data_IF_010051408409
#
_entry.id   IF_010051408409
#
_cell.length_a   1.000
_cell.length_b   1.000
_cell.length_c   1.000
_cell.angle_alpha   90.00
_cell.angle_beta   90.00
_cell.angle_gamma   90.00
#
_symmetry.space_group_name_H-M   'P 1'
#
loop_
_entity.id
_entity.type
_entity.pdbx_description
1 polymer ?
#
# COMPACT_ATOMS: atom_id res chain seq x y z
N UNK A 1 -1.91 10.38 -1.53
CA UNK A 1 -1.08 9.84 -0.49
C UNK A 1 -1.16 10.49 0.72
N UNK A 2 -1.05 11.69 0.83
CA UNK A 2 -1.04 11.84 2.29
C UNK A 2 -2.76 11.71 2.74
N UNK A 3 -3.30 11.88 2.06
CA UNK A 3 -4.82 11.39 2.42
C UNK A 3 -5.27 10.06 3.20
N UNK A 4 -4.00 9.30 2.40
CA UNK A 4 -4.23 7.55 2.15
C UNK A 4 -3.76 7.37 3.84
N UNK A 5 -2.41 8.30 4.12
CA UNK A 5 -1.43 7.55 4.99
C UNK A 5 -1.83 8.65 6.74
N UNK A 6 -3.05 9.29 6.28
CA UNK A 6 -3.56 10.07 7.47
C UNK A 6 -4.87 9.32 7.88
N UNK A 7 -5.63 8.56 6.87
CA UNK A 7 -6.73 8.00 6.94
C UNK A 7 -6.11 6.76 8.11
N UNK A 8 -5.45 6.10 7.64
CA UNK A 8 -4.35 4.90 8.13
C UNK A 8 -3.90 5.04 9.77
N UNK A 9 -3.49 6.33 9.63
CA UNK A 9 -2.76 6.49 10.98
C UNK A 9 -4.10 6.65 12.00
N UNK A 10 -5.28 7.55 11.29
CA UNK A 10 -6.65 7.42 12.25
C UNK A 10 -7.19 6.02 12.87
N UNK A 11 -6.96 5.31 11.82
CA UNK A 11 -7.43 4.21 11.90
C UNK A 11 -6.45 3.25 12.47
N UNK A 12 -5.72 3.78 12.92
CA UNK A 12 -4.38 2.76 14.39
C UNK A 12 -3.66 2.14 13.17
N UNK A 13 -3.17 2.50 11.88
CA UNK A 13 -2.39 1.18 11.49
C UNK A 13 -0.94 1.78 12.18
N UNK A 14 0.34 1.03 12.33
CA UNK A 14 1.43 1.26 12.58
C UNK A 14 1.99 2.21 11.94
N UNK A 15 3.47 3.01 12.10
CA UNK A 15 4.39 3.98 11.58
C UNK A 15 4.96 3.27 10.08
N UNK A 16 5.33 1.63 10.96
CA UNK A 16 6.00 0.81 9.83
C UNK A 16 5.16 0.13 8.88
N UNK A 17 4.05 -0.21 9.00
CA UNK A 17 2.65 -0.44 8.02
C UNK A 17 2.40 0.38 7.11
N UNK A 18 2.94 1.95 7.49
CA UNK A 18 1.09 2.75 6.55
C UNK A 18 2.19 3.29 5.04
N UNK A 19 3.53 2.90 4.85
CA UNK A 19 3.87 3.39 3.72
C UNK A 19 3.57 2.25 2.90
N UNK A 20 3.74 0.88 3.06
CA UNK A 20 3.43 0.24 1.64
C UNK A 20 1.89 0.23 1.65
N UNK A 21 1.20 0.23 2.77
CA UNK A 21 -0.39 0.09 2.38
C UNK A 21 -0.81 1.48 1.64
N UNK A 22 -0.03 2.75 1.90
CA UNK A 22 -0.27 3.61 1.09
C UNK A 22 -0.12 3.53 -0.46
N UNK A 23 1.36 2.98 -0.57
CA UNK A 23 1.58 2.22 -1.85
C UNK A 23 0.77 1.36 -2.87
N UNK A 24 0.14 0.54 -1.98
CA UNK A 24 -0.67 -0.48 -2.72
C UNK A 24 -1.82 0.30 -2.74
N UNK A 25 -2.55 1.14 -2.05
CA UNK A 25 -3.89 1.87 -2.34
C UNK A 25 -3.89 2.15 -3.76
N UNK A 26 -2.67 3.34 -3.74
CA UNK A 26 -2.30 4.10 -4.87
C UNK A 26 -2.24 3.35 -6.83
N UNK A 27 -1.35 1.80 -6.00
CA UNK A 27 -1.29 1.27 -7.22
C UNK A 27 -2.42 0.62 -7.83
N UNK A 28 -3.10 0.10 -6.87
CA UNK A 28 -4.80 -0.78 -6.97
C UNK A 28 -5.33 0.44 -7.51
N UNK A 29 -5.21 1.58 -7.05
CA UNK A 29 -6.27 3.09 -7.73
C UNK A 29 -5.88 2.82 -9.00
N UNK A 30 -4.44 3.02 -9.56
CA UNK A 30 -3.44 2.89 -10.69
C UNK A 30 -3.75 2.09 -11.35
N UNK A 31 -4.24 0.54 -11.06
CA UNK A 31 -4.62 -0.50 -12.22
C UNK A 31 -5.69 -0.34 -12.12
N UNK A 32 -6.73 0.64 -11.75
CA UNK A 32 -8.32 0.31 -12.24
C UNK A 32 -9.03 -1.07 -10.77
N UNK A 33 -8.07 -1.23 -10.30
CA UNK A 33 -8.47 -2.54 -9.00
C UNK A 33 -9.22 -1.04 -8.45
N UNK A 34 -9.69 -1.94 -7.10
CA UNK A 34 -10.67 -1.39 -6.07
C UNK A 34 -10.43 -0.26 -5.41
N UNK A 35 -8.97 -0.14 -5.53
CA UNK A 35 -8.15 0.75 -5.10
C UNK A 35 -8.43 1.75 -3.54
N UNK A 36 -8.89 3.25 -4.16
CA UNK A 36 -9.28 3.86 -2.24
C UNK A 36 -11.07 3.33 -2.33
N UNK A 37 -11.84 2.41 -2.88
CA UNK A 37 -12.86 1.77 -2.48
C UNK A 37 -12.60 1.09 -0.96
N UNK A 38 -11.71 0.22 -0.99
CA UNK A 38 -11.22 -0.43 0.02
C UNK A 38 -11.12 0.12 1.35
N UNK A 39 -10.55 1.60 0.78
CA UNK A 39 -10.01 2.53 2.32
C UNK A 39 -11.43 3.01 3.08
N UNK A 40 -12.31 2.91 2.53
CA UNK A 40 -13.38 3.69 3.08
C UNK A 40 -14.37 2.80 3.45
N UNK A 41 -14.79 1.41 2.60
CA UNK A 41 -15.74 0.27 2.61
C UNK A 41 -15.29 -0.51 4.03
N UNK A 42 -13.61 -0.87 3.67
CA UNK A 42 -13.17 -2.35 4.38
C UNK A 42 -12.07 -1.93 4.87
N UNK A 43 -11.20 -1.29 5.03
CA UNK A 43 -10.27 -0.28 5.66
C UNK A 43 -9.59 -1.67 7.08
N UNK A 44 -10.97 -2.14 7.97
CA UNK A 44 -10.64 -3.40 9.08
C UNK A 44 -10.16 -4.77 8.52
N UNK A 45 -10.64 -4.82 7.13
CA UNK A 45 -10.32 -5.83 6.67
C UNK A 45 -8.53 -5.79 6.69
N UNK A 46 -7.86 -4.90 6.40
CA UNK A 46 -6.69 -4.51 6.40
C UNK A 46 -5.83 -4.63 7.51
N UNK A 47 -7.16 -4.56 8.81
CA UNK A 47 -6.25 -5.04 10.14
C UNK A 47 -5.71 -6.52 10.14
N UNK A 48 -6.90 -7.68 9.73
CA UNK A 48 -6.80 -8.72 10.05
C UNK A 48 -5.37 -9.71 9.47
N UNK A 49 -4.82 -9.92 10.99
CA UNK A 49 -4.02 -11.34 10.94
C UNK A 49 -2.44 -10.57 10.43
N UNK A 50 -2.55 -9.43 10.42
CA UNK A 50 -1.15 -8.20 10.44
C UNK A 50 -0.04 -9.26 11.06
N UNK A 51 -0.14 -9.68 12.31
CA UNK A 51 1.11 -10.05 13.14
C UNK A 51 1.59 -11.75 12.73
N UNK A 52 1.04 -12.23 11.88
CA UNK A 52 1.45 -13.70 11.65
C UNK A 52 1.34 -14.43 10.11
N UNK A 53 2.33 -14.46 9.77
CA UNK A 53 2.69 -15.22 8.87
C UNK A 53 3.15 -16.68 8.95
N UNK A 54 2.48 -17.57 7.99
CA UNK A 54 3.06 -19.18 8.14
C UNK A 54 3.81 -19.67 6.61
N UNK A 55 5.30 -19.48 6.39
CA UNK A 55 5.87 -20.06 5.32
C UNK A 55 5.58 -21.73 5.50
N UNK A 56 4.51 -21.96 4.49
CA UNK A 56 4.20 -23.46 4.70
C UNK A 56 5.44 -24.43 3.79
N UNK A 57 5.84 -23.53 3.30
CA UNK A 57 6.97 -24.93 2.38
C UNK A 57 8.13 -24.14 2.32
N UNK A 58 9.43 -24.35 2.34
CA UNK A 58 10.84 -23.42 1.92
C UNK A 58 11.50 -24.87 1.36
N UNK A 59 11.10 -24.92 0.36
CA UNK A 59 12.05 -25.93 -1.08
C UNK A 59 12.53 -24.87 -1.47
N UNK A 60 14.02 -24.81 -2.02
CA UNK A 60 15.18 -23.83 -2.78
C UNK A 60 14.51 -23.27 -3.77
N UNK A 61 13.48 -23.86 -4.29
CA UNK A 61 12.80 -23.07 -6.09
C UNK A 61 11.28 -22.99 -5.97
N UNK A 62 10.35 -22.74 -4.16
CA UNK A 62 9.12 -22.83 -4.50
C UNK A 62 8.73 -22.14 -2.93
N UNK A 63 8.77 -20.96 -2.82
CA UNK A 63 7.74 -20.34 -1.30
C UNK A 63 6.50 -20.46 -1.70
N UNK A 64 5.92 -21.13 -0.51
CA UNK A 64 4.70 -20.93 -0.49
C UNK A 64 4.12 -20.31 0.78
N UNK A 65 3.40 -19.07 1.13
CA UNK A 65 3.18 -18.24 2.04
C UNK A 65 1.50 -18.67 2.35
N UNK A 66 0.99 -18.81 3.46
CA UNK A 66 -0.09 -19.00 3.59
C UNK A 66 -0.65 -17.69 4.15
N UNK A 67 -1.36 -16.92 3.38
CA UNK A 67 -1.76 -15.16 4.12
C UNK A 67 -3.11 -15.52 5.13
N UNK A 68 -3.58 -16.38 5.76
CA UNK A 68 -4.00 -16.77 6.64
C UNK A 68 -5.60 -15.95 6.47
N UNK A 69 -6.48 -15.61 5.38
CA UNK A 69 -7.48 -14.92 5.14
C UNK A 69 -6.67 -13.31 5.04
N UNK A 70 -5.60 -13.05 5.20
CA UNK A 70 -5.31 -11.36 4.64
C UNK A 70 -5.43 -10.57 3.29
N UNK A 71 -5.26 -9.88 3.68
CA UNK A 71 -6.08 -8.93 2.44
C UNK A 71 -4.87 -8.65 1.51
N UNK A 72 -4.98 -8.47 0.25
CA UNK A 72 -3.47 -8.70 -0.58
C UNK A 72 -2.51 -7.83 -0.49
N UNK A 73 -3.03 -6.28 -0.15
CA UNK A 73 -1.93 -5.45 0.40
C UNK A 73 -1.22 -5.73 1.49
N UNK A 74 -1.90 -6.67 2.05
CA UNK A 74 -1.03 -6.80 3.76
C UNK A 74 -0.06 -7.34 3.74
N UNK A 75 0.05 -8.53 2.51
CA UNK A 75 1.28 -9.81 2.43
C UNK A 75 2.59 -8.73 0.46
N UNK A 76 1.44 -7.78 0.30
CA UNK A 76 2.71 -7.59 -0.93
C UNK A 76 3.71 -6.88 -1.14
N UNK A 77 3.56 -6.50 0.09
CA UNK A 77 5.11 -5.89 0.03
C UNK A 77 6.34 -6.94 0.39
N UNK A 78 5.91 -7.73 1.10
CA UNK A 78 6.80 -9.27 2.07
C UNK A 78 6.46 -10.08 0.64
N UNK A 79 5.85 -10.14 0.17
CA UNK A 79 5.83 -10.88 -1.54
C UNK A 79 7.07 -10.14 -2.28
N UNK A 80 6.98 -8.97 -2.04
CA UNK A 80 7.95 -8.35 -3.17
C UNK A 80 9.22 -7.96 -3.12
N UNK A 81 9.67 -8.48 -1.32
CA UNK A 81 10.55 -8.77 -0.27
C UNK A 81 11.15 -10.36 -0.76
N UNK A 82 10.62 -10.65 -0.71
CA UNK A 82 10.99 -12.21 -0.94
C UNK A 82 10.90 -12.58 -2.48
N UNK A 83 10.18 -11.94 -3.39
CA UNK A 83 10.95 -12.07 -4.88
C UNK A 83 12.49 -11.49 -5.45
N UNK A 84 12.47 -10.39 -4.24
CA UNK A 84 13.62 -9.63 -4.48
C UNK A 84 15.05 -10.55 -4.08
N UNK A 85 14.92 -10.69 -2.74
CA UNK A 85 15.63 -11.64 -2.21
C UNK A 85 16.14 -13.00 -3.01
N UNK A 86 15.03 -13.41 -3.79
CA UNK A 86 15.12 -14.99 -4.55
C UNK A 86 15.80 -14.28 -5.63
N UNK A 87 15.73 -13.70 -6.28
CA UNK A 87 16.34 -13.06 -7.14
C UNK A 87 18.19 -12.78 -7.31
N UNK A 88 18.25 -12.47 -5.90
CA UNK A 88 19.33 -12.49 -5.23
C UNK A 88 20.08 -13.55 -5.19
N UNK A 89 19.54 -14.33 -4.83
CA UNK A 89 20.21 -15.69 -5.12
C UNK A 89 20.40 -16.45 -5.77
N UNK A 90 20.08 -16.23 -7.46
CA UNK A 90 20.01 -16.22 -8.75
C UNK A 90 18.79 -17.78 -8.47
N UNK A 91 17.78 -17.48 -7.96
CA UNK A 91 16.78 -18.91 -7.62
C UNK A 91 15.65 -18.42 -8.77
N UNK A 92 14.99 -19.81 -8.76
CA UNK A 92 13.65 -19.46 -9.51
C UNK A 92 12.50 -18.47 -8.51
N UNK A 93 12.18 -17.21 -8.85
CA UNK A 93 11.34 -16.59 -8.20
C UNK A 93 9.77 -16.42 -8.38
N UNK A 94 9.65 -17.63 -7.44
CA UNK A 94 8.03 -18.03 -7.55
C UNK A 94 7.76 -17.95 -5.92
N UNK A 95 6.43 -17.21 -5.65
CA UNK A 95 5.76 -17.35 -4.62
C UNK A 95 4.30 -17.47 -5.00
N UNK A 96 3.93 -18.69 -4.06
CA UNK A 96 2.40 -19.19 -4.02
C UNK A 96 2.17 -18.55 -3.02
N UNK A 97 0.55 -17.96 -3.15
CA UNK A 97 -0.01 -17.45 -2.24
C UNK A 97 -1.16 -18.25 -1.86
N UNK A 98 -1.67 -18.89 -0.68
CA UNK A 98 -2.95 -19.05 0.10
C UNK A 98 -3.72 -18.40 0.78
N UNK A 99 -5.07 -18.78 0.52
CA UNK A 99 -5.92 -18.66 1.79
C UNK A 99 -5.56 -16.54 1.67
N UNK A 100 -5.45 -16.14 0.47
CA UNK A 100 -5.83 -14.85 0.73
C UNK A 100 -6.86 -13.86 0.34
N UNK A 101 -7.55 -13.04 0.76
CA UNK A 101 -8.50 -12.31 0.47
C UNK A 101 -8.57 -11.55 -0.61
N UNK A 102 -9.16 -11.47 -1.39
CA UNK A 102 -8.98 -10.04 -2.56
C UNK A 102 -7.70 -10.72 -3.71
N UNK A 103 -7.71 -11.87 -4.13
CA UNK A 103 -6.59 -12.20 -4.79
C UNK A 103 -5.94 -11.16 -5.45
N UNK A 104 -6.97 -11.02 -6.47
CA UNK A 104 -6.93 -9.54 -7.77
C UNK A 104 -6.10 -8.29 -7.16
N UNK A 105 -6.39 -8.36 -6.01
CA UNK A 105 -5.54 -6.94 -5.36
C UNK A 105 -4.16 -7.58 -5.19
N UNK A 106 -3.65 -8.37 -5.55
CA UNK A 106 -2.25 -8.51 -5.57
C UNK A 106 -1.61 -8.67 -6.99
N UNK A 107 -2.50 -7.57 -7.50
CA UNK A 107 -1.67 -7.15 -8.73
C UNK A 107 -0.78 -5.96 -8.33
N UNK A 108 -0.91 -5.43 -7.24
CA UNK A 108 -0.06 -4.36 -6.89
C UNK A 108 1.25 -4.63 -6.10
N UNK A 109 1.97 -5.95 -6.49
CA UNK A 109 3.40 -6.26 -6.67
C UNK A 109 4.01 -6.18 -7.70
N UNK A 110 3.18 -5.77 -8.51
CA UNK A 110 4.06 -5.86 -9.85
C UNK A 110 4.49 -4.21 -10.10
N UNK A 111 3.47 -2.98 -9.57
CA UNK A 111 4.43 -2.10 -9.37
C UNK A 111 5.38 -1.93 -7.99
N UNK A 112 5.17 -2.98 -7.15
CA UNK A 112 6.22 -2.81 -5.77
C UNK A 112 7.62 -3.27 -6.26
N UNK A 113 7.70 -4.11 -7.08
CA UNK A 113 9.07 -5.25 -7.10
C UNK A 113 9.59 -4.19 -8.20
N UNK A 114 9.02 -3.51 -9.36
CA UNK A 114 9.53 -2.59 -9.77
C UNK A 114 10.57 -1.63 -9.57
N UNK A 115 10.20 -0.90 -7.90
CA UNK A 115 11.36 -0.31 -7.66
C UNK A 115 12.55 -0.95 -7.03
N UNK A 116 12.59 -2.11 -7.80
CA UNK A 116 14.10 -2.84 -7.54
C UNK A 116 14.41 -3.36 -8.29
N UNK A 117 13.99 -2.78 -9.80
CA UNK A 117 14.15 -3.13 -10.97
C UNK A 117 13.71 -4.95 -11.97
N UNK A 118 13.06 -5.19 -11.05
CA UNK A 118 12.39 -6.79 -11.28
C UNK A 118 10.86 -6.41 -12.27
N UNK A 119 10.65 -7.16 -12.71
CA UNK A 119 8.94 -7.18 -12.96
C UNK A 119 8.44 -8.77 -12.27
N UNK A 120 7.09 -8.60 -11.56
CA UNK A 120 6.34 -9.86 -11.85
C UNK A 120 4.88 -10.40 -12.66
N UNK A 121 4.89 -11.56 -12.85
CA UNK A 121 3.54 -11.89 -13.49
C UNK A 121 2.85 -12.51 -12.33
N UNK A 122 1.47 -12.12 -12.12
CA UNK A 122 0.49 -12.67 -11.04
C UNK A 122 -0.39 -13.35 -11.69
N UNK A 123 -0.77 -14.37 -11.30
CA UNK A 123 -1.67 -15.69 -12.27
C UNK A 123 -2.35 -16.05 -10.76
N UNK A 124 -4.13 -15.66 -10.89
CA UNK A 124 -4.96 -16.13 -10.40
C UNK A 124 -5.33 -17.96 -10.52
N UNK A 125 -4.66 -19.06 -9.97
CA UNK A 125 -4.99 -20.40 -10.02
C UNK A 125 -6.10 -20.89 -8.91
N UNK A 126 -6.94 -21.68 -8.71
CA UNK A 126 -7.84 -22.22 -8.20
C UNK A 126 -7.06 -22.85 -7.06
N UNK A 127 -5.61 -23.29 -6.72
CA UNK A 127 -4.98 -23.45 -5.91
C UNK A 127 -4.36 -22.38 -4.70
N UNK A 128 -4.94 -21.01 -5.78
CA UNK A 128 -3.92 -20.09 -5.22
C UNK A 128 -3.68 -19.18 -5.69
N UNK A 129 -2.64 -18.26 -5.44
CA UNK A 129 -2.22 -16.89 -6.73
C UNK A 129 -0.58 -17.13 -6.69
N UNK A 130 -0.38 -17.63 -7.56
CA UNK A 130 1.30 -17.64 -8.14
C UNK A 130 1.46 -15.91 -8.47
N UNK A 131 2.46 -15.85 -7.82
CA UNK A 131 3.37 -14.43 -7.50
C UNK A 131 4.93 -15.30 -8.25
N UNK A 132 5.09 -14.45 -9.14
CA UNK A 132 6.44 -15.15 -10.53
C UNK A 132 7.34 -13.89 -11.13
N UNK A 133 8.60 -13.89 -10.77
CA UNK A 133 9.84 -12.97 -11.28
C UNK A 133 9.96 -13.21 -12.44
N UNK A 134 9.46 -12.10 -13.41
CA UNK A 134 9.40 -12.61 -14.95
C UNK A 134 10.92 -11.96 -14.78
N UNK A 135 12.27 -12.32 -15.77
CA UNK A 135 13.23 -12.20 -15.76
C UNK A 135 13.19 -11.36 -17.32
N UNK A 136 13.59 -10.47 -17.13
CA UNK A 136 13.44 -9.37 -18.71
C UNK A 136 14.09 -7.52 -17.99
N UNK A 137 14.50 -6.83 -19.16
CA UNK A 137 15.09 -5.70 -18.72
C UNK A 137 13.50 -5.35 -18.35
N UNK A 138 13.53 -4.69 -17.21
CA UNK A 138 12.38 -4.15 -16.32
C UNK A 138 12.13 -2.24 -17.80
N UNK A 139 11.19 -2.87 -18.44
CA UNK A 139 10.92 -1.63 -19.38
C UNK A 139 10.62 -0.43 -18.45
N UNK A 140 11.34 0.58 -18.56
CA UNK A 140 11.51 2.00 -17.70
C UNK A 140 9.94 2.47 -18.19
N UNK A 141 10.18 2.37 -19.61
CA UNK A 141 8.60 2.87 -20.27
C UNK A 141 7.05 2.52 -19.66
N UNK A 142 7.37 1.46 -18.76
CA UNK A 142 5.77 1.44 -17.86
C UNK A 142 6.27 1.24 -16.62
N UNK A 143 6.55 2.18 -15.91
CA UNK A 143 7.11 2.60 -14.50
C UNK A 143 5.44 3.31 -14.17
N UNK A 144 4.92 2.26 -13.64
CA UNK A 144 3.77 2.80 -12.54
C UNK A 144 4.06 4.34 -12.15
N UNK A 145 4.69 4.18 -10.99
CA UNK A 145 5.14 5.56 -9.91
C UNK A 145 5.18 6.78 -10.84
N UNK A 146 6.42 6.34 -12.09
CA UNK A 146 6.05 7.88 -13.23
C UNK A 146 4.83 7.72 -13.87
N UNK A 147 4.26 7.16 -13.96
CA UNK A 147 3.07 7.27 -14.50
C UNK A 147 2.22 8.03 -13.99
N UNK A 148 2.05 7.81 -12.52
CA UNK A 148 1.22 8.47 -11.35
C UNK A 148 1.64 9.62 -11.03
N UNK A 149 2.92 9.84 -10.98
CA UNK A 149 3.47 11.39 -11.14
C UNK A 149 3.19 12.29 -12.00
N UNK A 150 3.11 11.92 -12.76
CA UNK A 150 3.21 12.46 -14.45
C UNK A 150 1.33 12.76 -14.49
N UNK A 151 0.86 11.46 -14.49
CA UNK A 151 -0.62 11.41 -15.20
C UNK A 151 -2.05 11.82 -14.13
N UNK A 152 -1.23 11.62 -12.32
CA UNK A 152 -2.08 11.34 -12.00
C UNK A 152 -2.80 10.45 -11.85
N UNK A 153 -3.86 9.73 -10.96
CA UNK A 153 -4.97 8.78 -10.88
C UNK A 153 -6.27 8.83 -10.99
N UNK A 154 -6.67 9.01 -12.18
CA UNK A 154 -8.13 9.18 -12.31
C UNK A 154 -9.14 8.55 -11.08
N UNK A 155 -9.78 9.78 -10.96
CA UNK A 155 -10.86 9.23 -9.45
C UNK A 155 -11.93 9.66 -9.81
N UNK A 156 -13.13 9.17 -9.44
CA UNK A 156 -14.68 9.36 -9.14
C UNK A 156 -14.41 10.88 -8.62
N UNK A 157 -15.18 12.11 -8.47
CA UNK A 157 -15.96 13.06 -7.97
C UNK A 157 -15.97 12.91 -6.40
N UNK A 158 -17.08 12.09 -6.34
CA UNK A 158 -17.86 11.47 -5.39
C UNK A 158 -16.70 10.77 -4.36
N UNK A 159 -16.01 9.81 -4.92
CA UNK A 159 -14.97 9.05 -3.85
C UNK A 159 -13.92 9.55 -3.37
N UNK A 160 -13.84 10.99 -4.74
CA UNK A 160 -12.12 11.53 -4.08
C UNK A 160 -12.59 12.51 -2.92
N UNK A 161 -13.96 13.27 -3.03
CA UNK A 161 -14.58 13.56 -2.03
C UNK A 161 -15.06 12.98 -0.29
N UNK A 162 -15.29 11.92 -0.72
CA UNK A 162 -15.55 10.70 0.56
C UNK A 162 -14.28 10.61 0.71
N UNK A 163 -13.44 10.42 0.85
CA UNK A 163 -11.63 10.36 0.90
C UNK A 163 -11.42 11.29 1.87
N UNK A 164 -11.57 12.30 0.69
CA UNK A 164 -10.76 13.92 1.38
C UNK A 164 -11.59 13.91 3.12
N UNK A 165 -13.33 13.67 2.84
CA UNK A 165 -13.90 13.72 4.64
C UNK A 165 -13.31 12.96 5.46
N UNK A 166 -12.87 11.43 5.35
CA UNK A 166 -12.77 10.67 6.11
C UNK A 166 -11.74 10.72 6.65
N UNK A 167 -10.43 11.37 5.54
CA UNK A 167 -9.27 11.63 5.88
C UNK A 167 -9.10 13.20 6.84
N UNK A 168 -9.97 13.72 6.62
CA UNK A 168 -10.02 15.48 7.67
C UNK A 168 -10.26 15.07 8.86
N UNK A 169 -11.47 13.45 9.23
CA UNK A 169 -11.75 12.59 10.89
C UNK A 169 -9.96 12.65 11.13
N UNK A 170 -9.15 12.68 10.62
CA UNK A 170 -8.14 12.02 10.89
C UNK A 170 -7.20 12.96 11.39
N UNK A 171 -7.59 14.69 11.07
CA UNK A 171 -6.92 15.89 11.85
C UNK A 171 -7.15 16.21 13.23
N UNK A 172 -5.76 16.37 13.84
CA UNK A 172 -5.93 16.44 15.54
C UNK A 172 -6.99 18.14 15.54
N UNK A 173 -7.61 18.27 16.25
CA UNK A 173 -8.84 19.61 16.57
C UNK A 173 -8.08 20.57 16.48
N UNK A 174 -8.07 21.60 15.50
CA UNK A 174 -7.51 23.35 15.89
C UNK A 174 -7.29 23.70 17.13
N UNK A 175 -6.90 23.71 17.79
CA UNK A 175 -6.57 23.79 19.55
C UNK A 175 -5.71 25.03 20.07
N UNK A 176 -6.08 25.66 20.95
CA UNK A 176 -5.24 27.13 20.58
C UNK A 176 -3.86 26.57 21.27
N UNK A 177 -3.80 25.73 21.64
CA UNK A 177 -1.98 24.93 21.71
C UNK A 177 -1.14 24.86 19.97
N UNK A 178 -1.89 23.86 19.42
CA UNK A 178 -1.83 23.90 17.97
C UNK A 178 -1.30 24.73 17.04
N UNK A 179 -2.22 25.94 17.36
CA UNK A 179 -1.92 27.20 16.72
C UNK A 179 -0.83 27.80 17.35
N UNK A 180 -0.73 28.33 18.56
CA UNK A 180 1.05 28.59 19.15
C UNK A 180 2.03 28.03 18.70
N UNK A 181 1.88 26.28 18.04
CA UNK A 181 3.10 25.69 18.25
C UNK A 181 3.14 25.81 16.23
N UNK A 182 2.13 26.51 15.80
CA UNK A 182 2.16 26.50 14.22
C UNK A 182 2.71 27.84 13.90
N UNK A 183 2.77 29.04 14.81
CA UNK A 183 3.09 30.37 14.38
C UNK A 183 3.95 30.83 15.53
N UNK A 184 5.48 31.38 14.35
CA UNK A 184 6.34 31.92 15.54
C UNK A 184 6.11 33.30 16.14
N UNK A 185 4.69 34.10 16.11
CA UNK A 185 4.18 34.83 15.93
C UNK A 185 3.62 35.12 17.25
N UNK A 186 4.00 35.20 18.09
CA UNK A 186 2.78 35.15 19.83
C UNK A 186 1.71 36.10 19.38
N UNK A 187 0.61 36.00 19.14
CA UNK A 187 -0.52 36.84 19.07
C UNK A 187 -1.10 36.99 20.56
N UNK A 188 -0.92 38.60 20.71
CA UNK A 188 -1.64 38.62 21.83
C UNK A 188 -3.15 38.80 21.70
N UNK A 189 -3.70 38.37 22.80
CA UNK A 189 -5.36 37.84 23.05
C UNK A 189 -6.10 39.27 22.06
N UNK A 190 -5.74 40.68 22.07
CA UNK A 190 -6.13 41.43 21.19
C UNK A 190 -5.68 41.33 19.94
N UNK A 191 -5.60 40.52 19.34
CA UNK A 191 -4.63 40.87 17.87
C UNK A 191 -4.15 41.77 17.26
N UNK A 192 -3.28 42.57 18.77
CA UNK A 192 -2.13 42.96 17.92
C UNK A 192 -1.05 42.05 17.31
N UNK A 193 -0.09 42.56 17.05
CA UNK A 193 1.14 41.96 16.72
C UNK A 193 2.26 42.65 17.89
N UNK A 194 2.50 41.72 18.73
CA UNK A 194 3.94 42.19 19.56
C UNK A 194 4.98 42.02 18.90
N UNK A 195 5.91 43.00 18.40
CA UNK A 195 6.93 42.75 17.77
C UNK A 195 8.03 42.56 18.75
#
# INVERSE_FOLDING_TARGET
RILVDRLLQWKGFSAGRRPALTESALYSASLGLSGFEVLLDNIDALKIGIENHSLLNDSKTNLCLDAQGKHAWAVAEEISDLLTEMDRCNRESCVKVVNLAAPEELAVVGPLIQKHGLNAQIEILPSGTAVTHVVGPSASEKNELLRICHQGIPTKRELWFELFQASNAAQAPDTKLSRTHASTTNLAEDNTFVG
#
